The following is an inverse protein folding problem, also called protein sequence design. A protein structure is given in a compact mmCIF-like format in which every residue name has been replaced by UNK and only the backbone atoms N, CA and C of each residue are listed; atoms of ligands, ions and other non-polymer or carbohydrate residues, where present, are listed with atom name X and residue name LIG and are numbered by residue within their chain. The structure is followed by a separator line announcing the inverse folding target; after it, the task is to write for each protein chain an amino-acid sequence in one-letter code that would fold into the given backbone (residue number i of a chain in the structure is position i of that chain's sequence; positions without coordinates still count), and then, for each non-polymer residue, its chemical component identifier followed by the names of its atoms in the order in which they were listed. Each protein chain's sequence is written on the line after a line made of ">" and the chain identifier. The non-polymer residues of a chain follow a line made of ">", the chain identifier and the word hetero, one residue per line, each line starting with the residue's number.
data_IF_340144078611
#
_entry.id   IF_340144078611
#
_cell.length_a   1.000
_cell.length_b   1.000
_cell.length_c   1.000
_cell.angle_alpha   90.00
_cell.angle_beta   90.00
_cell.angle_gamma   90.00
#
_symmetry.space_group_name_H-M   'P 1'
#
loop_
_entity.id
_entity.type
_entity.pdbx_description
1 polymer ?
#
# COMPACT_ATOMS: atom_id res chain seq x y z
N UNK A 1 -15.09 -8.93 41.43
CA UNK A 1 -16.69 -8.59 40.89
C UNK A 1 -16.39 -7.73 39.61
N UNK A 2 -16.73 -8.12 38.56
CA UNK A 2 -17.61 -8.59 38.15
C UNK A 2 -18.08 -7.16 37.64
N UNK A 3 -17.87 -6.37 36.07
CA UNK A 3 -18.64 -6.24 35.13
C UNK A 3 -19.80 -5.22 35.23
N UNK A 4 -19.57 -4.10 34.18
CA UNK A 4 -20.81 -4.66 32.75
C UNK A 4 -21.04 -3.05 32.10
N UNK A 5 -20.84 -3.12 30.63
CA UNK A 5 -21.42 -2.90 29.92
C UNK A 5 -21.92 -1.07 29.54
N UNK A 6 -22.40 -0.79 28.41
CA UNK A 6 -22.66 -0.86 27.28
C UNK A 6 -22.52 0.49 26.30
N UNK A 7 -22.39 0.06 24.80
CA UNK A 7 -23.20 1.42 23.92
C UNK A 7 -22.09 1.90 23.34
N UNK A 8 -21.66 2.12 22.37
CA UNK A 8 -22.08 2.49 20.63
C UNK A 8 -21.49 4.20 20.11
N UNK A 9 -20.62 3.80 19.36
CA UNK A 9 -20.01 5.66 18.51
C UNK A 9 -21.21 6.86 18.18
N UNK A 10 -20.39 7.68 17.82
CA UNK A 10 -20.61 8.36 16.43
C UNK A 10 -19.00 9.16 16.33
N UNK A 11 -18.86 8.58 15.25
CA UNK A 11 -17.92 8.91 14.06
C UNK A 11 -17.05 10.15 15.01
N UNK A 12 -15.74 10.36 15.01
CA UNK A 12 -14.70 11.48 14.95
C UNK A 12 -14.30 11.95 14.06
N UNK A 13 -14.29 13.02 13.34
CA UNK A 13 -13.81 13.33 12.42
C UNK A 13 -12.32 13.47 12.34
N UNK A 14 -11.84 12.27 11.65
CA UNK A 14 -10.17 12.10 11.34
C UNK A 14 -9.78 13.57 11.18
N UNK A 15 -8.92 14.06 12.39
CA UNK A 15 -8.50 15.40 11.72
C UNK A 15 -7.46 14.85 10.23
N UNK A 16 -7.86 15.45 9.31
CA UNK A 16 -6.91 15.36 7.78
C UNK A 16 -5.61 16.43 8.67
N UNK A 17 -4.44 15.67 9.06
CA UNK A 17 -3.04 16.36 8.87
C UNK A 17 -2.37 16.17 7.54
N UNK A 18 -2.14 17.63 7.17
CA UNK A 18 -1.68 17.55 5.90
C UNK A 18 -0.36 16.48 5.68
N UNK A 19 -0.56 15.61 4.49
CA UNK A 19 0.50 15.26 4.85
C UNK A 19 2.34 15.88 4.83
N UNK A 20 3.08 15.96 5.74
CA UNK A 20 4.10 16.43 5.76
C UNK A 20 5.02 16.19 4.61
N UNK A 21 5.56 16.80 3.94
CA UNK A 21 6.68 17.08 3.05
C UNK A 21 7.76 15.74 3.89
N UNK A 22 8.11 14.54 3.25
CA UNK A 22 8.95 13.42 3.48
C UNK A 22 8.62 12.14 4.18
N UNK A 23 7.22 12.75 5.24
CA UNK A 23 6.71 11.73 5.81
C UNK A 23 5.81 10.66 5.33
N UNK A 24 6.29 9.48 5.60
CA UNK A 24 5.52 8.59 5.59
C UNK A 24 3.55 8.33 6.23
N UNK A 25 2.81 8.70 5.89
CA UNK A 25 1.20 8.41 6.60
C UNK A 25 1.19 7.08 7.23
N UNK A 26 0.56 7.23 8.08
CA UNK A 26 0.21 5.43 8.45
C UNK A 26 0.07 4.78 7.52
N UNK A 27 -0.18 3.50 7.83
CA UNK A 27 -0.79 2.48 7.40
C UNK A 27 -2.26 2.55 7.67
N UNK A 28 -3.05 2.33 6.22
CA UNK A 28 -4.39 2.71 6.52
C UNK A 28 -4.82 1.43 5.30
N UNK A 29 -6.52 1.18 5.44
CA UNK A 29 -7.24 0.17 4.51
C UNK A 29 -6.96 0.68 3.13
N UNK A 30 -6.78 0.32 2.14
CA UNK A 30 -7.05 0.63 0.67
C UNK A 30 -8.02 0.87 0.56
N UNK A 31 -8.24 2.26 -0.27
CA UNK A 31 -9.23 3.29 -0.59
C UNK A 31 -9.81 3.02 -2.32
N UNK A 32 -10.74 3.77 -2.99
CA UNK A 32 -11.29 3.33 -4.14
C UNK A 32 -9.80 4.07 -4.90
N UNK A 33 -9.52 5.53 -4.20
CA UNK A 33 -8.43 6.13 -5.21
C UNK A 33 -6.88 5.12 -5.09
N UNK A 34 -6.74 4.42 -4.14
CA UNK A 34 -5.37 3.98 -4.10
C UNK A 34 -5.41 2.86 -4.93
N UNK A 35 -6.91 1.88 -4.81
CA UNK A 35 -7.07 0.64 -5.75
C UNK A 35 -7.02 1.23 -7.05
N UNK A 36 -7.27 2.57 -7.92
CA UNK A 36 -7.04 3.19 -9.21
C UNK A 36 -5.72 3.21 -9.59
N UNK A 37 -4.94 3.40 -8.41
CA UNK A 37 -2.93 3.76 -8.33
C UNK A 37 -3.20 2.12 -8.35
N UNK A 38 -3.46 1.18 -8.07
CA UNK A 38 -3.42 -0.15 -8.37
C UNK A 38 -3.24 -0.55 -9.52
N UNK A 39 -4.39 -0.77 -10.16
CA UNK A 39 -5.02 -1.24 -11.19
C UNK A 39 -3.91 -0.73 -12.30
N UNK A 40 -3.80 0.39 -12.21
CA UNK A 40 -2.73 1.27 -13.29
C UNK A 40 -1.98 0.71 -13.03
N UNK A 41 -1.00 0.11 -12.53
CA UNK A 41 0.21 -0.70 -12.75
C UNK A 41 0.16 -1.73 -11.96
N UNK A 42 -1.04 -2.59 -12.14
CA UNK A 42 -1.47 -4.23 -11.74
C UNK A 42 -0.63 -4.98 -12.07
N UNK A 43 -0.48 -4.92 -13.66
CA UNK A 43 0.39 -5.69 -14.51
C UNK A 43 1.95 -5.82 -14.03
N UNK A 44 2.44 -4.67 -13.84
CA UNK A 44 3.94 -4.43 -13.53
C UNK A 44 4.01 -4.84 -12.06
N UNK A 45 3.20 -4.89 -11.54
CA UNK A 45 3.59 -5.48 -9.94
C UNK A 45 3.20 -6.64 -10.04
N UNK A 46 2.33 -7.20 -10.14
CA UNK A 46 1.81 -8.61 -10.67
C UNK A 46 3.08 -8.98 -11.00
N UNK A 47 3.80 -8.70 -12.60
CA UNK A 47 5.10 -9.36 -12.79
C UNK A 47 6.63 -9.33 -11.96
N UNK A 48 6.37 -8.22 -11.31
CA UNK A 48 7.31 -7.93 -10.51
C UNK A 48 7.06 -9.01 -9.17
N UNK A 49 5.97 -9.17 -8.71
CA UNK A 49 5.89 -9.67 -7.37
C UNK A 49 6.01 -11.47 -7.66
N UNK A 50 5.71 -11.68 -9.25
CA UNK A 50 5.78 -12.85 -9.12
C UNK A 50 7.21 -13.17 -9.82
N UNK A 51 8.26 -12.42 -10.64
CA UNK A 51 9.24 -12.89 -10.77
C UNK A 51 10.25 -12.73 -9.53
N UNK A 52 9.94 -11.83 -8.49
CA UNK A 52 11.20 -11.71 -7.34
C UNK A 52 10.53 -13.06 -6.03
N UNK A 53 8.83 -13.24 -5.82
CA UNK A 53 8.90 -14.07 -5.06
C UNK A 53 8.63 -15.57 -5.83
N UNK A 54 8.57 -15.61 -6.81
CA UNK A 54 8.35 -17.10 -7.60
C UNK A 54 6.77 -17.15 -7.13
N UNK A 55 5.68 -16.55 -7.19
CA UNK A 55 4.16 -16.54 -7.03
C UNK A 55 3.82 -17.35 -7.99
N UNK A 56 2.91 -17.99 -8.46
CA UNK A 56 2.22 -18.86 -9.54
C UNK A 56 1.57 -17.35 -10.11
N UNK A 57 1.54 -17.52 -11.22
CA UNK A 57 0.39 -16.33 -12.00
C UNK A 57 -1.21 -16.71 -11.98
N UNK A 58 -1.84 -18.12 -10.92
CA UNK A 58 -2.91 -18.40 -10.77
C UNK A 58 -3.23 -17.38 -9.61
N UNK A 59 -2.45 -17.29 -8.46
CA UNK A 59 -2.40 -16.35 -7.29
C UNK A 59 -2.68 -14.86 -7.57
N UNK A 60 -4.51 -14.50 -7.39
CA UNK A 60 -4.65 -13.04 -7.19
C UNK A 60 -3.90 -12.34 -6.03
N UNK A 61 -3.21 -11.45 -6.98
CA UNK A 61 -2.53 -10.23 -5.55
C UNK A 61 -3.55 -9.31 -5.59
N UNK A 62 -3.76 -9.32 -4.03
CA UNK A 62 -4.51 -7.86 -3.90
C UNK A 62 -4.03 -7.69 -2.55
N UNK A 63 -4.00 -5.52 -2.81
CA UNK A 63 -3.50 -5.17 -1.93
C UNK A 63 -4.62 -5.25 -0.83
N UNK A 64 -4.17 -5.41 0.83
CA UNK A 64 -5.02 -5.06 1.68
C UNK A 64 -4.40 -3.97 2.34
N UNK A 65 -3.61 -3.32 2.62
CA UNK A 65 -3.17 -1.73 3.39
C UNK A 65 -2.00 -1.27 2.51
N UNK A 66 -2.38 0.33 2.54
CA UNK A 66 -1.58 0.90 1.66
C UNK A 66 -1.23 2.22 2.90
N UNK A 67 0.32 2.60 2.59
CA UNK A 67 0.80 3.93 2.72
C UNK A 67 1.30 5.04 1.91
N UNK A 68 0.96 6.02 2.34
CA UNK A 68 1.84 6.80 1.26
C UNK A 68 2.67 7.88 1.52
N UNK A 69 3.12 8.48 0.95
CA UNK A 69 4.26 9.05 1.06
C UNK A 69 4.56 10.88 0.15
N UNK A 70 4.18 11.61 0.53
CA UNK A 70 4.13 12.99 -0.08
C UNK A 70 5.83 13.20 -0.52
N UNK A 71 6.11 13.42 -1.93
CA UNK A 71 7.72 13.43 -2.08
C UNK A 71 7.92 14.64 -3.14
N UNK A 72 8.46 14.81 -4.25
CA UNK A 72 8.15 15.54 -5.70
C UNK A 72 7.36 14.73 -6.55
N UNK A 73 6.40 13.83 -6.30
CA UNK A 73 5.25 13.21 -6.31
C UNK A 73 4.53 12.41 -5.31
N UNK A 74 4.20 11.16 -5.30
CA UNK A 74 3.40 11.02 -4.73
C UNK A 74 3.70 8.86 -4.40
N UNK A 75 4.70 8.93 -3.45
CA UNK A 75 5.23 7.00 -3.21
C UNK A 75 3.66 6.55 -2.65
N UNK A 76 3.00 5.47 -3.45
CA UNK A 76 2.10 4.44 -2.87
C UNK A 76 3.18 3.18 -2.03
N UNK A 77 2.65 2.78 -1.06
CA UNK A 77 3.18 1.28 -1.11
C UNK A 77 2.10 0.86 -0.17
N UNK A 78 1.68 -0.47 -1.17
CA UNK A 78 0.86 -0.87 -1.40
C UNK A 78 1.58 -2.72 -0.57
N UNK A 79 0.88 -3.26 0.78
CA UNK A 79 0.84 -4.27 1.07
C UNK A 79 0.25 -5.14 0.34
N UNK A 80 0.79 -6.36 -0.16
CA UNK A 80 0.05 -7.28 -0.65
C UNK A 80 0.19 -8.64 -0.21
N UNK A 81 -0.44 -9.09 0.02
CA UNK A 81 -0.73 -10.81 0.66
C UNK A 81 -0.39 -11.72 -0.22
N UNK A 82 0.47 -12.89 0.31
CA UNK A 82 1.72 -13.50 -0.82
C UNK A 82 0.81 -14.76 -0.12
N UNK A 83 1.33 -15.63 -0.88
CA UNK A 83 0.57 -17.49 -0.65
C UNK A 83 1.47 -17.50 0.62
N UNK A 84 1.30 -18.48 1.28
CA UNK A 84 2.17 -18.84 2.74
C UNK A 84 2.13 -17.91 3.56
N UNK A 85 0.78 -17.35 3.55
CA UNK A 85 0.51 -16.06 4.82
C UNK A 85 1.89 -14.75 4.94
N UNK A 86 2.36 -14.66 3.91
CA UNK A 86 3.33 -13.78 3.49
C UNK A 86 2.86 -11.90 2.83
N UNK A 87 3.78 -11.15 3.28
CA UNK A 87 2.87 -10.03 2.95
C UNK A 87 3.93 -9.41 1.93
N UNK A 88 4.31 -8.93 1.03
CA UNK A 88 4.83 -8.15 0.09
C UNK A 88 4.85 -6.97 0.10
N UNK A 89 5.60 -5.71 0.37
CA UNK A 89 5.66 -3.88 -0.05
C UNK A 89 5.71 -3.87 -1.32
N UNK A 90 4.52 -3.23 -1.92
CA UNK A 90 5.12 -2.94 -3.22
C UNK A 90 4.91 -1.30 -3.43
N UNK A 91 6.04 -0.46 -3.85
CA UNK A 91 5.94 1.08 -3.90
C UNK A 91 6.16 1.37 -5.75
N UNK A 92 5.01 2.37 -5.65
CA UNK A 92 4.11 2.73 -6.54
C UNK A 92 4.66 4.28 -6.35
N UNK A 93 5.86 4.87 -7.24
CA UNK A 93 5.64 6.10 -7.59
C UNK A 93 4.93 6.85 -8.34
N UNK A 94 4.01 7.48 -7.78
CA UNK A 94 2.38 8.10 -8.87
C UNK A 94 3.04 10.06 -8.95
N UNK A 95 2.74 10.15 -9.79
CA UNK A 95 3.00 12.01 -10.34
C UNK A 95 1.73 12.36 -10.93
N UNK A 96 0.54 12.47 -10.16
CA UNK A 96 -1.08 13.01 -11.21
C UNK A 96 -0.94 14.18 -11.94
N UNK A 97 0.12 15.16 -12.04
CA UNK A 97 -0.15 16.66 -12.53
C UNK A 97 0.89 16.32 -14.00
N UNK A 98 1.79 14.80 -13.69
CA UNK A 98 2.75 14.32 -15.17
C UNK A 98 1.59 13.81 -16.17
N UNK A 99 1.47 14.62 -17.38
CA UNK A 99 0.20 13.87 -18.59
C UNK A 99 1.23 13.05 -19.62
N UNK A 100 2.98 13.16 -19.49
CA UNK A 100 3.75 12.22 -20.43
C UNK A 100 4.13 10.79 -19.61
N UNK A 101 2.72 9.58 -19.79
CA UNK A 101 3.22 8.17 -18.97
C UNK A 101 4.11 7.90 -19.77
N UNK A 102 5.60 8.14 -19.72
CA UNK A 102 6.89 7.23 -20.77
C UNK A 102 6.99 6.67 -19.84
N UNK A 103 7.22 5.28 -19.28
CA UNK A 103 8.10 4.82 -18.19
C UNK A 103 7.56 4.27 -17.50
N UNK A 104 6.32 3.86 -16.99
CA UNK A 104 5.09 3.26 -16.28
C UNK A 104 5.89 1.93 -15.37
N UNK A 105 6.77 1.52 -16.36
CA UNK A 105 7.41 0.19 -15.36
C UNK A 105 8.31 0.74 -14.59
N UNK A 106 9.19 2.18 -14.81
CA UNK A 106 10.53 2.09 -13.69
C UNK A 106 9.85 3.39 -12.77
N UNK A 107 8.33 3.66 -12.54
CA UNK A 107 7.76 3.89 -11.64
C UNK A 107 6.97 2.95 -10.74
N UNK A 108 7.57 1.64 -10.77
CA UNK A 108 7.03 0.72 -10.04
C UNK A 108 8.53 -0.27 -9.40
N UNK A 109 8.32 -0.30 -8.00
CA UNK A 109 9.77 -0.81 -7.14
C UNK A 109 8.96 -1.80 -6.44
N UNK A 110 9.33 -3.45 -6.25
CA UNK A 110 8.91 -4.10 -5.33
C UNK A 110 10.07 -4.26 -4.35
N UNK A 111 9.46 -3.50 -3.07
CA UNK A 111 10.29 -3.85 -1.84
C UNK A 111 9.79 -4.99 -1.10
N UNK A 112 10.51 -6.33 -1.05
CA UNK A 112 9.78 -7.22 -0.05
C UNK A 112 10.44 -7.26 1.07
N UNK A 113 9.71 -6.81 2.10
CA UNK A 113 9.75 -7.18 3.41
C UNK A 113 9.20 -8.20 4.21
N UNK A 114 9.46 -9.57 3.55
CA UNK A 114 8.91 -10.89 4.50
C UNK A 114 8.61 -10.43 6.00
N UNK A 115 7.35 -9.71 5.76
CA UNK A 115 6.57 -9.36 6.93
C UNK A 115 5.80 -10.52 7.95
N UNK A 116 6.16 -11.05 8.82
CA UNK A 116 4.78 -12.03 9.57
C UNK A 116 3.72 -11.41 10.02
N UNK A 117 3.72 -10.21 10.34
CA UNK A 117 2.29 -9.38 10.82
C UNK A 117 2.15 -8.23 9.36
N UNK A 118 0.55 -8.33 9.48
CA UNK A 118 0.24 -7.22 8.80
C UNK A 118 0.36 -6.00 8.78
N UNK A 119 0.37 -5.78 10.55
CA UNK A 119 0.60 -4.41 11.31
C UNK A 119 2.05 -3.80 11.37
N UNK A 120 2.96 -4.23 10.72
CA UNK A 120 4.92 -4.41 10.49
C UNK A 120 4.48 -2.86 10.52
N UNK A 121 4.78 -1.54 11.13
CA UNK A 121 5.48 -0.53 10.92
C UNK A 121 6.28 -0.25 9.81
N UNK A 122 6.26 0.39 8.09
CA UNK A 122 7.14 0.42 7.84
C UNK A 122 8.30 1.62 7.73
N UNK A 123 8.37 1.55 8.97
CA UNK A 123 9.83 2.14 9.35
C UNK A 123 10.94 1.91 8.78
N UNK A 124 10.89 2.85 8.17
CA UNK A 124 12.71 2.80 7.59
C UNK A 124 12.48 2.20 5.91
N UNK A 125 11.97 2.71 4.99
CA UNK A 125 12.46 2.55 3.63
C UNK A 125 13.63 4.30 3.15
#
# INVERSE_FOLDING_TARGET
>A
MSSKKDSATPDEPTTHKPPVCGGIAGLRPVNEEDLKVWDTYKEHLEKKIQDQFKVPKSHTLKPVQVATQVVAGMNYFFKVELPDKKYATARVYHVPWQKDTHGKADQVSVHAKLSESPNEDLGHF
#
